data_IF_659054177940
#
_entry.id   IF_659054177940
#
_cell.length_a   1.000
_cell.length_b   1.000
_cell.length_c   1.000
_cell.angle_alpha   90.00
_cell.angle_beta   90.00
_cell.angle_gamma   90.00
#
_symmetry.space_group_name_H-M   'P 1'
#
loop_
_entity.id
_entity.type
_entity.pdbx_description
1 polymer ?
#
# COMPACT_ATOMS: atom_id res chain seq x y z
N UNK A 1 -20.05 3.53 -22.97
CA UNK A 1 -19.85 3.94 -24.15
C UNK A 1 -18.90 4.65 -24.66
N UNK A 2 -17.41 4.50 -25.31
CA UNK A 2 -16.55 5.65 -25.49
C UNK A 2 -17.14 6.86 -26.33
N UNK A 3 -16.27 7.76 -25.81
CA UNK A 3 -16.30 9.34 -26.44
C UNK A 3 -14.67 10.13 -26.71
N UNK A 4 -14.90 10.98 -27.05
CA UNK A 4 -14.07 11.52 -26.77
C UNK A 4 -13.23 11.69 -25.67
N UNK A 5 -11.51 11.82 -25.56
CA UNK A 5 -11.04 12.36 -24.26
C UNK A 5 -10.28 13.80 -24.69
N UNK A 6 -10.59 14.83 -23.94
CA UNK A 6 -9.88 16.22 -24.24
C UNK A 6 -8.70 15.97 -23.67
N UNK A 7 -7.51 16.67 -24.35
CA UNK A 7 -6.17 16.23 -23.87
C UNK A 7 -5.22 17.78 -23.97
N UNK A 8 -4.86 18.14 -22.99
CA UNK A 8 -4.22 19.56 -22.65
C UNK A 8 -2.46 18.99 -22.02
N UNK A 9 -1.65 20.00 -22.19
CA UNK A 9 -0.26 19.96 -22.11
C UNK A 9 -0.46 20.35 -20.00
N UNK A 10 0.60 20.00 -19.48
CA UNK A 10 0.84 20.74 -18.05
C UNK A 10 2.32 21.05 -18.01
N UNK A 11 3.23 21.57 -17.54
CA UNK A 11 4.26 21.56 -16.86
C UNK A 11 4.70 20.81 -15.28
N UNK A 12 5.80 21.01 -14.60
CA UNK A 12 6.03 20.22 -13.58
C UNK A 12 5.05 21.30 -12.40
N UNK A 13 5.26 22.34 -12.28
CA UNK A 13 4.52 22.80 -11.55
C UNK A 13 2.94 23.01 -11.18
N UNK A 14 2.26 22.96 -12.46
CA UNK A 14 1.01 22.37 -13.05
C UNK A 14 0.52 20.95 -12.56
N UNK A 15 1.32 19.89 -12.20
CA UNK A 15 1.59 18.79 -12.15
C UNK A 15 1.35 18.58 -10.05
N UNK A 16 2.60 19.51 -9.56
CA UNK A 16 2.34 19.76 -8.40
C UNK A 16 0.98 20.17 -7.50
N UNK A 17 0.27 21.15 -8.88
CA UNK A 17 -0.25 21.89 -8.15
C UNK A 17 -1.79 21.28 -8.36
N UNK A 18 -1.81 20.20 -9.54
CA UNK A 18 -2.87 19.00 -9.81
C UNK A 18 -2.97 18.29 -8.11
N UNK A 19 -1.64 17.92 -7.86
CA UNK A 19 -1.72 16.85 -7.12
C UNK A 19 -1.78 17.19 -5.45
N UNK A 20 -1.53 18.80 -5.32
CA UNK A 20 -2.18 19.20 -4.04
C UNK A 20 -3.12 19.46 -4.12
N UNK A 21 -3.92 19.70 -4.84
CA UNK A 21 -5.44 20.02 -5.34
C UNK A 21 -6.21 18.33 -4.71
N UNK A 22 -5.63 17.55 -5.33
CA UNK A 22 -6.29 16.39 -5.04
C UNK A 22 -5.89 15.67 -4.18
N UNK A 23 -4.84 15.62 -3.24
CA UNK A 23 -4.55 16.03 -1.87
C UNK A 23 -5.47 16.25 -1.16
N UNK A 24 -5.78 17.66 -1.15
CA UNK A 24 -6.48 18.09 -0.02
C UNK A 24 -7.60 18.15 -0.07
N UNK A 25 -8.21 17.47 -1.30
CA UNK A 25 -10.04 17.26 -1.49
C UNK A 25 -10.38 16.14 -0.23
N UNK A 26 -9.56 15.83 0.32
CA UNK A 26 -10.02 14.39 1.11
C UNK A 26 -9.07 14.52 2.40
N UNK A 27 -8.14 15.35 2.79
CA UNK A 27 -7.36 15.21 3.65
C UNK A 27 -6.50 16.26 3.73
N UNK A 28 -6.66 16.46 5.22
CA UNK A 28 -5.71 17.80 5.96
C UNK A 28 -4.76 17.55 5.53
N UNK A 29 -3.91 19.00 5.95
CA UNK A 29 -2.60 19.06 6.08
C UNK A 29 -2.38 18.52 7.77
N UNK A 30 -2.90 18.46 8.54
CA UNK A 30 -2.83 17.96 9.88
C UNK A 30 -3.38 16.19 9.90
N UNK A 31 -3.52 15.86 9.05
CA UNK A 31 -4.10 14.43 8.93
C UNK A 31 -2.83 13.81 8.27
N UNK A 32 -2.38 14.71 7.21
CA UNK A 32 -1.06 14.24 6.37
C UNK A 32 0.28 13.99 7.64
N UNK A 33 -0.05 15.08 8.13
CA UNK A 33 0.85 15.41 8.97
C UNK A 33 1.08 14.19 9.96
N UNK A 34 0.00 13.83 10.75
CA UNK A 34 -0.54 12.64 11.51
C UNK A 34 0.12 11.46 10.68
N UNK A 35 -0.03 10.93 9.57
CA UNK A 35 0.22 9.95 8.80
C UNK A 35 1.74 10.09 8.51
N UNK A 36 2.24 11.06 8.37
CA UNK A 36 3.93 10.95 8.18
C UNK A 36 4.40 10.65 9.09
N UNK A 37 4.23 10.90 10.89
CA UNK A 37 4.81 10.58 11.67
C UNK A 37 4.19 9.30 12.08
N UNK A 38 3.12 8.49 11.23
CA UNK A 38 3.12 7.16 12.23
C UNK A 38 4.49 6.51 11.17
N UNK A 39 4.24 6.69 9.46
CA UNK A 39 4.97 6.22 8.55
C UNK A 39 6.57 6.20 9.44
N UNK A 40 7.09 7.89 9.71
CA UNK A 40 8.31 7.53 10.36
C UNK A 40 8.30 6.67 11.65
N UNK A 41 7.33 6.10 12.40
CA UNK A 41 7.79 5.62 13.26
C UNK A 41 7.47 4.03 13.11
N UNK A 42 7.19 3.36 11.79
CA UNK A 42 7.75 2.81 11.10
C UNK A 42 8.76 2.21 10.36
N UNK A 43 9.34 3.43 10.29
CA UNK A 43 10.98 3.60 9.56
C UNK A 43 11.10 3.56 7.88
N UNK A 44 9.52 4.14 7.63
CA UNK A 44 9.21 4.27 5.87
C UNK A 44 9.46 5.69 5.61
N UNK A 45 9.62 6.33 6.37
CA UNK A 45 10.14 8.14 6.13
C UNK A 45 11.34 8.12 7.00
N UNK A 46 12.15 9.49 7.54
CA UNK A 46 13.14 9.59 7.97
C UNK A 46 11.34 10.91 9.36
N UNK A 47 12.42 10.76 10.66
CA UNK A 47 11.50 10.30 11.76
C UNK A 47 11.67 12.57 11.32
N UNK A 48 11.24 13.12 11.69
CA UNK A 48 10.78 14.55 11.73
C UNK A 48 10.59 15.61 10.28
N UNK A 49 10.84 14.45 9.01
CA UNK A 49 10.42 14.34 7.86
C UNK A 49 9.57 15.52 7.43
N UNK A 50 9.00 16.52 6.34
CA UNK A 50 7.77 16.43 5.74
C UNK A 50 7.08 15.93 5.12
N UNK A 51 6.40 15.08 5.49
CA UNK A 51 5.51 14.08 4.72
C UNK A 51 5.08 14.56 3.70
N UNK A 52 4.10 15.82 3.21
CA UNK A 52 3.29 16.40 2.21
C UNK A 52 4.50 16.65 1.62
N UNK A 53 5.53 17.33 2.05
CA UNK A 53 6.43 17.79 0.74
C UNK A 53 7.45 16.78 0.03
N UNK A 54 7.35 15.27 0.94
CA UNK A 54 8.44 14.95 0.13
C UNK A 54 7.17 13.95 -0.79
N UNK A 55 5.88 14.00 -0.57
CA UNK A 55 4.87 12.76 -1.63
C UNK A 55 4.82 14.28 -2.52
N UNK A 56 4.22 15.04 -2.57
CA UNK A 56 4.94 16.28 -3.79
C UNK A 56 5.64 15.99 -4.63
N UNK A 57 7.08 15.98 -3.87
CA UNK A 57 8.80 15.95 -4.56
C UNK A 57 8.43 14.89 -5.42
N UNK A 58 7.70 13.48 -5.10
CA UNK A 58 7.72 12.37 -5.79
C UNK A 58 6.87 12.47 -6.77
N UNK A 59 5.95 12.91 -6.85
CA UNK A 59 4.34 13.13 -7.38
C UNK A 59 4.95 14.39 -8.57
N UNK A 60 5.64 14.93 -8.67
CA UNK A 60 5.80 15.72 -9.13
C UNK A 60 7.60 15.61 -9.96
N UNK A 61 8.01 14.75 -9.73
CA UNK A 61 9.45 14.32 -10.74
C UNK A 61 8.59 13.31 -11.18
N UNK A 62 8.02 11.85 -10.85
CA UNK A 62 7.60 11.07 -11.02
C UNK A 62 6.42 10.38 -12.20
N UNK A 63 5.68 12.01 -12.19
CA UNK A 63 4.31 11.58 -13.07
C UNK A 63 4.11 12.29 -14.09
N UNK A 64 4.42 11.68 -15.42
CA UNK A 64 4.55 12.23 -16.57
C UNK A 64 3.37 12.26 -17.50
N UNK A 65 2.27 12.08 -16.77
CA UNK A 65 0.51 12.65 -17.48
C UNK A 65 -0.26 12.24 -16.44
N UNK A 66 -1.39 12.31 -16.69
CA UNK A 66 -2.28 11.97 -15.61
C UNK A 66 -3.85 11.87 -16.59
N UNK A 67 -4.77 11.13 -15.99
CA UNK A 67 -6.33 11.57 -16.43
C UNK A 67 -6.86 11.82 -15.28
N UNK A 68 -7.86 13.08 -15.51
CA UNK A 68 -8.44 14.16 -14.38
C UNK A 68 -10.16 13.22 -14.63
N UNK A 69 -10.63 12.62 -14.12
CA UNK A 69 -11.86 11.87 -14.31
C UNK A 69 -12.74 13.19 -13.82
N UNK A 70 -12.61 14.24 -13.28
CA UNK A 70 -13.38 15.42 -13.25
C UNK A 70 -13.54 16.50 -14.59
N UNK A 71 -12.28 16.38 -14.63
CA UNK A 71 -12.43 17.63 -15.62
C UNK A 71 -12.33 16.84 -17.23
N UNK A 72 -12.52 15.46 -17.44
CA UNK A 72 -12.46 14.49 -18.02
C UNK A 72 -11.61 14.65 -19.27
N UNK A 73 -10.29 15.11 -18.58
CA UNK A 73 -9.09 15.74 -19.97
C UNK A 73 -7.76 15.04 -19.29
N UNK A 74 -7.37 14.47 -20.26
CA UNK A 74 -5.94 13.83 -20.30
C UNK A 74 -5.12 15.08 -20.75
N UNK A 75 -4.21 15.01 -19.49
CA UNK A 75 -2.76 15.93 -19.00
C UNK A 75 -1.48 15.08 -18.94
N UNK A 76 -0.76 15.77 -20.76
CA UNK A 76 0.68 15.69 -20.52
C UNK A 76 2.25 16.10 -20.27
N UNK A 77 2.46 15.85 -19.70
CA UNK A 77 3.45 16.59 -19.33
C UNK A 77 4.40 17.36 -20.55
N UNK A 78 5.09 18.61 -20.43
CA UNK A 78 5.22 18.73 -21.52
C UNK A 78 7.06 18.70 -21.78
N UNK A 79 7.69 18.43 -20.56
CA UNK A 79 8.61 17.66 -21.02
C UNK A 79 9.17 16.01 -21.00
N UNK A 80 8.05 15.09 -21.23
CA UNK A 80 7.43 13.98 -22.47
C UNK A 80 8.52 14.08 -23.97
N UNK A 81 9.21 13.16 -23.78
CA UNK A 81 9.99 13.09 -25.08
C UNK A 81 9.10 12.29 -25.93
N UNK A 82 9.58 11.85 -27.08
CA UNK A 82 8.63 11.47 -27.83
C UNK A 82 8.65 10.00 -28.24
N UNK A 83 9.61 9.52 -27.32
CA UNK A 83 9.83 7.74 -27.58
C UNK A 83 8.73 7.41 -26.07
N UNK A 84 8.37 8.15 -24.98
CA UNK A 84 7.98 8.13 -24.35
C UNK A 84 6.43 8.35 -23.93
N UNK A 85 6.72 9.39 -24.82
CA UNK A 85 4.91 9.93 -25.21
C UNK A 85 3.72 9.00 -25.91
N UNK A 86 3.98 8.19 -26.37
CA UNK A 86 3.28 7.11 -26.76
C UNK A 86 2.62 6.10 -25.90
N UNK A 87 3.38 5.95 -24.39
CA UNK A 87 3.50 5.10 -23.20
C UNK A 87 2.24 5.66 -22.60
N UNK A 88 3.14 7.01 -22.08
CA UNK A 88 2.06 7.82 -21.31
C UNK A 88 0.82 8.59 -22.25
N UNK A 89 0.71 8.77 -22.82
CA UNK A 89 -0.74 9.29 -23.81
C UNK A 89 -1.56 7.37 -23.31
N UNK A 90 -1.32 6.29 -24.01
CA UNK A 90 -1.50 5.49 -24.01
C UNK A 90 -2.15 4.88 -22.70
N UNK A 91 -0.98 4.78 -21.98
CA UNK A 91 -1.96 4.56 -20.47
C UNK A 91 -3.07 5.25 -19.83
N UNK A 92 -2.82 6.92 -20.03
CA UNK A 92 -3.70 8.11 -19.69
C UNK A 92 -5.05 7.70 -20.38
N UNK A 93 -4.88 7.25 -21.59
CA UNK A 93 -6.54 7.06 -22.23
C UNK A 93 -6.79 5.99 -21.89
N UNK A 94 -6.24 4.83 -22.09
CA UNK A 94 -7.03 3.70 -20.64
C UNK A 94 -7.72 3.81 -19.60
N UNK A 95 -7.23 5.24 -18.68
CA UNK A 95 -8.07 5.77 -17.53
C UNK A 95 -9.18 6.38 -17.94
N UNK A 96 -9.01 7.05 -19.04
CA UNK A 96 -10.16 7.33 -19.92
C UNK A 96 -11.35 6.58 -20.26
N UNK A 97 -11.10 5.30 -20.79
CA UNK A 97 -11.56 4.53 -20.88
C UNK A 97 -12.54 3.69 -20.01
N UNK A 98 -11.48 3.72 -18.70
CA UNK A 98 -12.08 3.25 -17.52
C UNK A 98 -13.01 3.92 -16.91
N UNK A 99 -12.59 5.07 -16.91
CA UNK A 99 -14.00 5.95 -16.23
C UNK A 99 -15.12 6.17 -17.45
N UNK A 100 -14.83 5.97 -18.78
CA UNK A 100 -16.29 6.21 -19.44
C UNK A 100 -17.04 4.78 -19.28
N UNK A 101 -16.54 3.98 -18.55
CA UNK A 101 -16.95 2.50 -18.93
C UNK A 101 -17.45 2.39 -17.11
N UNK A 102 -16.99 1.99 -16.19
CA UNK A 102 -16.61 2.33 -14.55
C UNK A 102 -16.65 3.18 -13.40
N UNK A 103 -16.96 4.89 -14.29
CA UNK A 103 -17.28 5.93 -13.04
C UNK A 103 -15.53 6.17 -12.37
N UNK A 104 -14.61 6.09 -13.00
CA UNK A 104 -13.52 5.75 -11.99
C UNK A 104 -13.74 7.03 -10.71
N UNK A 105 -13.82 7.68 -10.76
CA UNK A 105 -13.95 9.26 -10.19
C UNK A 105 -14.58 8.35 -8.16
N UNK A 106 -15.91 7.47 -8.65
CA UNK A 106 -16.34 6.48 -7.77
C UNK A 106 -15.41 5.91 -6.93
N UNK A 107 -14.50 5.01 -7.64
CA UNK A 107 -13.73 3.95 -6.99
C UNK A 107 -12.51 4.71 -6.85
N UNK A 108 -11.89 5.63 -7.15
CA UNK A 108 -11.13 6.99 -6.35
C UNK A 108 -11.48 7.39 -4.95
N UNK A 109 -12.41 7.19 -4.48
CA UNK A 109 -12.99 7.72 -3.61
C UNK A 109 -11.72 6.94 -2.02
N UNK A 110 -11.28 7.55 -1.27
CA UNK A 110 -10.64 6.92 -0.29
C UNK A 110 -11.71 6.51 0.59
N UNK A 111 -11.00 5.58 1.01
CA UNK A 111 -11.44 4.63 2.16
C UNK A 111 -10.78 4.60 3.72
N UNK A 112 -11.01 5.31 4.50
CA UNK A 112 -10.62 5.64 6.07
C UNK A 112 -10.24 4.54 6.60
N UNK A 113 -8.74 4.26 7.04
CA UNK A 113 -8.46 3.26 7.56
C UNK A 113 -8.98 1.82 7.16
N UNK A 114 -8.31 1.74 5.65
CA UNK A 114 -8.65 0.14 5.06
C UNK A 114 -8.06 0.71 3.53
N UNK A 115 -6.75 1.10 4.25
CA UNK A 115 -5.41 1.50 3.65
C UNK A 115 -4.71 -0.05 2.13
N UNK A 116 -5.41 -0.89 2.94
CA UNK A 116 -4.92 -2.01 1.87
C UNK A 116 -6.01 -2.52 0.87
N UNK A 117 -7.25 -2.43 1.64
CA UNK A 117 -8.63 -2.26 0.25
C UNK A 117 -8.30 -0.91 -1.00
N UNK A 118 -8.07 0.08 -0.34
CA UNK A 118 -7.29 0.95 -1.61
C UNK A 118 -6.06 0.70 -1.61
N UNK A 119 -5.06 0.19 -1.82
CA UNK A 119 -4.34 -0.10 -2.12
C UNK A 119 -3.98 -1.11 -3.35
N UNK A 120 -5.21 -2.17 -3.18
CA UNK A 120 -5.98 -3.69 -4.05
C UNK A 120 -6.67 -2.64 -5.16
N UNK A 121 -7.70 -1.84 -4.74
CA UNK A 121 -8.11 -0.85 -5.90
C UNK A 121 -7.03 -0.03 -6.92
N UNK A 122 -6.16 0.46 -6.11
CA UNK A 122 -5.06 1.06 -6.87
C UNK A 122 -3.97 -0.14 -8.18
N UNK A 123 -4.43 -1.00 -7.65
CA UNK A 123 -3.69 -2.38 -8.42
C UNK A 123 -4.61 -2.55 -9.85
N UNK A 124 -5.48 -2.70 -9.15
CA UNK A 124 -6.66 -2.76 -10.44
C UNK A 124 -6.75 -1.70 -11.55
N UNK A 125 -6.74 -0.66 -10.90
CA UNK A 125 -7.02 0.80 -11.51
C UNK A 125 -5.30 1.12 -12.49
N UNK A 126 -4.66 1.14 -12.25
CA UNK A 126 -2.68 1.04 -12.73
C UNK A 126 -2.62 -0.07 -13.71
N UNK A 127 -2.78 -1.04 -13.33
CA UNK A 127 -2.62 -2.51 -13.57
C UNK A 127 -3.07 -2.76 -14.95
N UNK A 128 -4.99 -2.23 -14.74
CA UNK A 128 -5.55 -2.28 -15.63
C UNK A 128 -5.35 -1.54 -16.94
N UNK A 129 -4.56 -0.11 -16.75
CA UNK A 129 -4.71 0.51 -17.50
C UNK A 129 -3.39 0.40 -18.41
N UNK A 130 -2.91 0.12 -17.54
CA UNK A 130 -1.02 -0.28 -17.92
C UNK A 130 -1.36 -1.81 -18.91
N UNK A 131 -2.09 -2.88 -18.63
CA UNK A 131 -2.32 -3.84 -19.53
C UNK A 131 -3.09 -3.63 -20.18
N UNK A 132 -3.87 -2.42 -20.57
CA UNK A 132 -5.01 -2.22 -21.80
C UNK A 132 -3.78 -1.40 -22.64
N UNK A 133 -3.01 -0.40 -22.49
CA UNK A 133 -2.10 -0.01 -22.97
C UNK A 133 -0.77 -0.96 -23.90
N UNK A 134 -0.24 -2.23 -23.00
CA UNK A 134 0.23 -3.44 -23.77
C UNK A 134 -0.09 -4.70 -24.56
N UNK A 135 -1.59 -4.26 -24.03
CA UNK A 135 -2.61 -4.95 -25.21
C UNK A 135 -2.49 -4.45 -26.87
N UNK A 136 -2.82 -3.08 -26.67
CA UNK A 136 -2.95 -2.07 -27.80
C UNK A 136 -1.58 -2.25 -28.58
N UNK A 137 -0.37 -1.79 -27.62
CA UNK A 137 0.72 -1.82 -28.64
C UNK A 137 1.30 -3.48 -29.27
N UNK A 138 0.72 -4.09 -28.53
CA UNK A 138 1.52 -5.71 -28.90
C UNK A 138 0.66 -6.05 -30.38
N UNK A 139 -0.86 -5.45 -30.55
CA UNK A 139 -1.27 -5.70 -31.93
C UNK A 139 -2.01 -6.56 -31.75
N UNK A 140 -1.88 -7.64 -32.72
CA UNK A 140 -2.80 -8.78 -33.13
C UNK A 140 -2.32 -9.51 -31.86
N UNK A 141 -1.08 -9.98 -30.81
CA UNK A 141 -1.03 -10.78 -30.30
C UNK A 141 -1.39 -10.66 -29.12
N UNK A 142 -1.81 -9.38 -28.78
CA UNK A 142 -2.70 -8.51 -27.69
C UNK A 142 -1.62 -9.22 -26.40
N UNK A 143 -2.04 -9.43 -24.78
CA UNK A 143 -2.01 -10.06 -23.73
C UNK A 143 -1.16 -11.16 -23.97
N UNK A 144 -1.80 -11.93 -25.28
CA UNK A 144 -0.67 -13.47 -25.10
C UNK A 144 0.60 -14.06 -25.33
N UNK A 145 1.12 -12.90 -26.23
CA UNK A 145 2.54 -12.79 -25.90
C UNK A 145 3.60 -12.26 -25.02
N UNK A 146 2.93 -12.04 -23.66
CA UNK A 146 3.52 -11.68 -23.07
C UNK A 146 3.63 -12.84 -21.71
N UNK A 147 4.90 -13.22 -21.62
CA UNK A 147 5.65 -14.28 -20.94
C UNK A 147 5.38 -14.20 -19.33
N UNK A 148 5.29 -14.44 -17.96
CA UNK A 148 5.17 -14.70 -17.10
C UNK A 148 6.32 -13.93 -16.41
N UNK A 149 7.20 -14.65 -16.72
CA UNK A 149 8.86 -14.11 -16.44
C UNK A 149 9.12 -12.65 -16.97
N UNK A 150 8.25 -12.27 -17.71
CA UNK A 150 8.59 -10.72 -18.25
C UNK A 150 7.81 -9.91 -17.28
N UNK A 151 6.74 -10.21 -16.76
CA UNK A 151 5.54 -9.68 -15.84
C UNK A 151 6.67 -9.77 -14.59
N UNK A 152 7.07 -11.21 -14.07
CA UNK A 152 7.54 -10.79 -12.86
C UNK A 152 9.04 -10.38 -12.76
N UNK A 153 9.63 -10.30 -14.06
CA UNK A 153 10.93 -9.30 -13.87
C UNK A 153 10.30 -8.26 -13.78
N UNK A 154 9.32 -7.29 -14.41
CA UNK A 154 9.05 -6.09 -13.90
C UNK A 154 8.10 -5.37 -12.24
N UNK A 155 8.11 -6.45 -11.90
CA UNK A 155 7.76 -6.13 -10.44
C UNK A 155 8.91 -6.26 -9.47
N UNK A 156 10.15 -7.52 -10.25
CA UNK A 156 10.99 -7.41 -9.50
C UNK A 156 12.25 -6.20 -9.40
N UNK A 157 12.34 -5.39 -10.65
CA UNK A 157 12.90 -4.56 -11.07
C UNK A 157 11.99 -3.24 -10.57
N UNK A 158 10.79 -3.05 -9.95
CA UNK A 158 10.43 -1.74 -9.29
C UNK A 158 11.01 -2.16 -7.93
N UNK A 159 10.68 -3.51 -7.22
CA UNK A 159 11.50 -3.79 -5.93
C UNK A 159 12.67 -3.21 -5.58
N UNK A 160 13.97 -3.67 -6.40
CA UNK A 160 15.29 -3.55 -6.74
C UNK A 160 15.81 -2.78 -7.15
N UNK A 161 15.12 -1.75 -7.75
CA UNK A 161 16.11 -0.49 -8.29
C UNK A 161 15.21 1.17 -7.76
N UNK A 162 14.43 0.89 -6.68
CA UNK A 162 14.05 2.39 -5.94
C UNK A 162 14.78 2.63 -5.01
N UNK A 163 15.76 2.63 -4.71
CA UNK A 163 16.86 3.24 -3.80
C UNK A 163 17.66 3.40 -4.60
N UNK A 164 17.86 3.54 -6.19
CA UNK A 164 18.56 4.86 -7.27
C UNK A 164 17.44 5.60 -7.47
N UNK A 165 16.23 5.67 -7.61
CA UNK A 165 15.17 6.48 -8.09
C UNK A 165 14.88 7.56 -7.01
N UNK A 166 15.05 6.91 -5.84
CA UNK A 166 14.97 8.36 -4.30
C UNK A 166 15.01 7.72 -2.85
N UNK A 167 16.10 9.04 -2.47
CA UNK A 167 15.77 8.86 -1.19
C UNK A 167 15.00 8.15 0.13
N UNK A 168 13.55 7.90 -0.74
CA UNK A 168 12.67 7.58 -0.15
C UNK A 168 12.20 6.28 -0.92
N UNK A 169 13.01 5.04 -0.71
CA UNK A 169 12.70 3.59 -1.66
C UNK A 169 11.25 3.30 -1.60
N UNK A 170 10.68 2.78 -0.33
CA UNK A 170 9.44 2.57 0.59
C UNK A 170 8.31 3.41 -0.35
N UNK A 171 8.21 4.48 -0.43
CA UNK A 171 7.10 5.45 -1.05
C UNK A 171 6.98 5.49 -2.52
N UNK A 172 8.21 5.18 -3.49
CA UNK A 172 8.38 4.54 -4.42
C UNK A 172 8.19 3.56 -5.27
N UNK A 173 8.37 2.55 -4.35
CA UNK A 173 7.56 0.96 -4.60
C UNK A 173 6.55 1.31 -4.24
N UNK A 174 5.80 1.15 -3.09
CA UNK A 174 4.28 1.64 -3.04
C UNK A 174 3.33 2.29 -4.34
N UNK A 175 4.16 3.10 -4.84
CA UNK A 175 3.62 3.96 -6.08
C UNK A 175 3.64 3.36 -7.18
N UNK A 176 5.06 2.47 -7.74
CA UNK A 176 5.26 1.89 -8.98
C UNK A 176 4.25 0.33 -8.72
N UNK A 177 4.02 -0.33 -7.30
CA UNK A 177 3.83 -1.40 -7.61
C UNK A 177 2.06 -2.41 -8.44
N UNK A 178 1.49 -0.81 -8.00
CA UNK A 178 0.07 -0.97 -9.01
C UNK A 178 0.30 -0.99 -10.48
N UNK A 179 1.48 -0.21 -10.85
CA UNK A 179 1.57 -0.59 -12.32
C UNK A 179 2.46 -1.86 -12.73
N UNK A 180 3.23 -2.25 -12.07
CA UNK A 180 4.13 -3.22 -12.44
C UNK A 180 3.13 -4.57 -11.68
N UNK A 181 2.82 -4.86 -10.88
CA UNK A 181 2.35 -6.02 -10.02
C UNK A 181 1.05 -5.99 -10.42
N UNK A 182 0.29 -5.39 -10.61
CA UNK A 182 -1.49 -4.83 -10.75
C UNK A 182 -1.37 -5.45 -12.56
N UNK A 183 -0.46 -5.27 -13.11
CA UNK A 183 -0.15 -5.51 -14.30
C UNK A 183 -0.21 -6.92 -15.05
N UNK A 184 0.53 -7.13 -13.82
CA UNK A 184 1.07 -8.90 -14.06
C UNK A 184 -0.44 -9.86 -13.70
N UNK A 185 -1.15 -9.14 -12.84
CA UNK A 185 -2.21 -9.81 -12.44
C UNK A 185 -3.15 -9.44 -13.36
N UNK A 186 -3.27 -8.32 -13.75
CA UNK A 186 -4.31 -8.10 -14.58
C UNK A 186 -4.27 -8.89 -16.38
N UNK A 187 -3.14 -9.01 -16.54
CA UNK A 187 -2.53 -9.61 -17.72
C UNK A 187 -3.00 -11.19 -17.58
N UNK A 188 -2.23 -11.91 -16.33
CA UNK A 188 -3.05 -13.07 -16.12
C UNK A 188 -4.15 -13.72 -16.02
N UNK A 189 -4.79 -12.73 -15.52
CA UNK A 189 -6.79 -12.86 -15.84
C UNK A 189 -7.02 -12.96 -17.24
N UNK A 190 -6.86 -11.76 -17.78
CA UNK A 190 -7.28 -11.64 -19.20
C UNK A 190 -6.56 -13.10 -20.09
N UNK A 191 -5.38 -13.44 -19.54
CA UNK A 191 -5.13 -14.69 -20.46
C UNK A 191 -5.80 -16.08 -20.25
N UNK A 192 -6.23 -16.02 -18.85
CA UNK A 192 -7.18 -16.88 -17.78
C UNK A 192 -8.49 -17.35 -18.67
N UNK A 193 -9.28 -15.58 -18.73
CA UNK A 193 -10.81 -15.79 -18.35
C UNK A 193 -11.08 -14.78 -19.57
N UNK A 194 -9.87 -13.96 -19.94
CA UNK A 194 -10.67 -12.77 -20.97
C UNK A 194 -10.98 -11.67 -20.36
N UNK A 195 -11.13 -10.12 -21.49
CA UNK A 195 -11.22 -8.82 -21.07
C UNK A 195 -12.69 -9.17 -20.19
N UNK A 196 -13.66 -9.91 -20.22
CA UNK A 196 -15.03 -9.38 -19.20
C UNK A 196 -14.72 -9.91 -17.88
N UNK A 197 -13.70 -10.59 -17.69
CA UNK A 197 -13.60 -10.64 -16.21
C UNK A 197 -13.00 -9.70 -15.63
N UNK A 198 -12.47 -8.95 -16.24
CA UNK A 198 -11.86 -7.61 -15.64
C UNK A 198 -12.88 -6.29 -15.46
N UNK A 199 -13.85 -6.35 -16.49
CA UNK A 199 -15.16 -5.64 -16.36
C UNK A 199 -16.02 -6.58 -14.88
N UNK A 200 -15.58 -7.69 -14.54
CA UNK A 200 -16.99 -8.62 -13.23
C UNK A 200 -15.73 -7.86 -12.06
N UNK A 201 -14.73 -7.75 -12.11
CA UNK A 201 -13.67 -7.27 -11.04
C UNK A 201 -14.37 -5.47 -10.83
N UNK A 202 -14.83 -4.72 -11.51
CA UNK A 202 -15.15 -3.36 -11.64
C UNK A 202 -16.53 -4.07 -10.59
N UNK A 203 -17.55 -4.54 -10.81
CA UNK A 203 -18.64 -4.89 -10.10
C UNK A 203 -18.62 -5.55 -8.82
N UNK A 204 -17.18 -6.21 -8.71
CA UNK A 204 -17.29 -6.98 -7.13
C UNK A 204 -15.38 -6.43 -7.17
N UNK A 205 -15.29 -5.42 -6.69
CA UNK A 205 -13.62 -4.90 -6.27
C UNK A 205 -12.17 -6.11 -5.48
N UNK A 206 -11.51 -6.24 -5.53
CA UNK A 206 -10.68 -6.75 -5.07
C UNK A 206 -10.84 -6.11 -3.21
N UNK A 207 -10.50 -7.49 -2.15
CA UNK A 207 -10.65 -6.41 -1.02
C UNK A 207 -9.34 -6.45 -0.60
N UNK A 208 -8.22 -6.89 -0.92
CA UNK A 208 -6.85 -7.26 -0.82
C UNK A 208 -5.87 -7.03 -1.61
N UNK A 209 -4.72 -6.40 -1.53
CA UNK A 209 -3.39 -6.36 -2.00
C UNK A 209 -3.14 -7.91 -2.37
N UNK A 210 -3.09 -8.67 -1.33
CA UNK A 210 -2.75 -9.71 -1.14
C UNK A 210 -3.72 -10.75 -2.86
N UNK A 211 -5.14 -10.32 -3.24
CA UNK A 211 -5.56 -11.26 -3.93
C UNK A 211 -5.21 -10.57 -5.23
N UNK A 212 -4.84 -8.56 -4.98
CA UNK A 212 -3.83 -8.31 -6.29
C UNK A 212 -2.55 -8.90 -6.22
N UNK A 213 -1.64 -9.81 -5.76
CA UNK A 213 -0.58 -10.07 -6.05
C UNK A 213 -0.38 -11.91 -6.31
N UNK A 214 -1.65 -12.29 -5.70
CA UNK A 214 -1.90 -13.64 -5.85
C UNK A 214 -2.83 -14.41 -7.09
N UNK A 215 -3.26 -14.33 -7.86
CA UNK A 215 -4.13 -14.59 -9.56
C UNK A 215 -4.91 -15.80 -8.85
N UNK A 216 -4.21 -16.60 -8.07
CA UNK A 216 -5.72 -17.75 -7.64
C UNK A 216 -6.38 -17.70 -6.64
N UNK A 217 -5.59 -16.53 -5.53
CA UNK A 217 -6.66 -16.24 -4.30
C UNK A 217 -7.86 -15.14 -4.59
N UNK A 218 -7.29 -13.95 -5.65
CA UNK A 218 -8.06 -13.40 -6.60
C UNK A 218 -9.31 -14.10 -7.71
N UNK A 219 -8.91 -14.98 -7.75
CA UNK A 219 -9.95 -16.01 -8.53
C UNK A 219 -10.96 -16.98 -7.53
N UNK A 220 -10.57 -16.94 -6.50
CA UNK A 220 -11.37 -17.43 -5.11
C UNK A 220 -11.68 -16.36 -4.65
N UNK A 221 -11.46 -15.36 -4.60
CA UNK A 221 -12.27 -14.73 -3.83
C UNK A 221 -11.39 -14.38 -2.63
N UNK A 222 -10.33 -15.18 -2.08
CA UNK A 222 -10.42 -15.23 -0.59
C UNK A 222 -9.88 -14.02 0.01
N UNK A 223 -11.06 -13.66 1.28
CA UNK A 223 -11.05 -12.36 1.75
C UNK A 223 -10.61 -12.23 3.06
N UNK A 224 -9.59 -10.82 3.40
CA UNK A 224 -8.77 -10.77 4.37
C UNK A 224 -9.45 -10.87 5.50
N UNK A 225 -8.56 -11.83 6.52
CA UNK A 225 -9.24 -11.95 7.98
C UNK A 225 -9.65 -10.89 8.68
N UNK A 226 -10.30 -10.81 9.33
CA UNK A 226 -10.64 -10.03 9.92
C UNK A 226 -9.72 -9.87 11.42
N UNK A 227 -8.98 -8.90 11.82
CA UNK A 227 -8.11 -8.32 12.46
C UNK A 227 -8.10 -6.99 13.21
N UNK A 228 -8.28 -7.28 14.09
CA UNK A 228 -8.31 -5.77 15.46
C UNK A 228 -7.22 -5.78 16.37
N UNK A 229 -6.57 -4.78 16.78
CA UNK A 229 -6.24 -4.77 18.11
C UNK A 229 -6.78 -3.60 18.59
N UNK A 230 -7.04 -3.95 20.22
CA UNK A 230 -8.13 -3.53 20.63
C UNK A 230 -7.01 -2.43 21.57
N UNK A 231 -7.24 -0.84 21.14
CA UNK A 231 -6.17 0.45 21.89
C UNK A 231 -6.37 0.46 23.42
N UNK A 232 -7.45 0.06 24.01
CA UNK A 232 -7.84 -0.01 25.35
C UNK A 232 -6.86 -0.72 25.93
N UNK A 233 -6.30 -1.97 25.92
CA UNK A 233 -5.57 -2.58 26.55
C UNK A 233 -3.84 -1.67 26.70
N UNK A 234 -3.27 -1.05 25.35
CA UNK A 234 -2.06 -0.66 25.32
C UNK A 234 -2.73 1.16 25.98
N UNK A 235 -3.83 1.70 26.03
CA UNK A 235 -3.83 3.14 26.96
C UNK A 235 -3.84 2.49 28.63
N UNK A 236 -4.55 1.34 28.98
CA UNK A 236 -4.35 0.78 30.49
C UNK A 236 -2.93 0.62 30.63
N UNK A 237 -2.10 0.69 30.10
CA UNK A 237 -0.49 -0.01 30.19
C UNK A 237 -0.24 1.51 30.00
N UNK A 238 -0.40 2.45 29.21
CA UNK A 238 0.72 3.58 29.33
C UNK A 238 -1.10 4.90 29.13
N UNK A 239 -1.20 4.98 30.68
CA UNK A 239 -2.28 5.83 31.15
C UNK A 239 -1.38 7.35 30.20
N UNK A 240 -2.65 8.35 30.16
CA UNK A 240 -2.22 9.56 29.19
C UNK A 240 -2.11 9.58 27.72
N UNK A 241 -2.47 8.44 27.05
CA UNK A 241 -2.07 8.40 25.71
C UNK A 241 -3.62 8.23 24.99
N UNK A 242 -4.16 8.93 23.95
CA UNK A 242 -4.82 9.06 22.90
C UNK A 242 -4.54 8.04 21.67
N UNK A 243 -5.89 7.54 20.82
CA UNK A 243 -5.39 7.30 19.53
C UNK A 243 -5.55 8.20 18.81
N UNK A 244 -3.86 8.05 17.63
CA UNK A 244 -3.86 9.21 16.89
C UNK A 244 -4.21 8.39 15.64
N UNK A 245 -4.00 7.39 15.06
CA UNK A 245 -4.19 6.56 13.55
C UNK A 245 -4.22 5.02 14.14
N UNK A 246 -5.64 4.45 13.45
CA UNK A 246 -5.31 2.98 12.98
C UNK A 246 -5.64 2.64 11.52
N UNK A 247 -5.19 1.33 11.52
CA UNK A 247 -4.98 0.91 9.56
C UNK A 247 -4.87 -0.08 9.38
N UNK A 248 -4.48 -0.93 8.32
CA UNK A 248 -4.41 -2.00 7.41
C UNK A 248 -2.96 -1.65 6.64
N UNK A 249 -1.95 -2.77 6.71
CA UNK A 249 -0.47 -2.35 5.85
C UNK A 249 -1.13 -3.56 4.14
N UNK A 250 -1.21 -4.46 4.75
CA UNK A 250 -1.57 -5.54 3.74
C UNK A 250 -0.25 -5.89 2.86
N UNK A 251 -0.28 -7.20 1.92
CA UNK A 251 0.37 -7.39 1.66
C UNK A 251 1.30 -6.73 1.13
N UNK A 252 1.23 -5.87 0.02
CA UNK A 252 2.17 -4.74 -1.14
C UNK A 252 2.83 -4.05 -0.27
N UNK A 253 2.36 -3.26 0.70
CA UNK A 253 3.41 -2.57 2.07
C UNK A 253 4.18 -3.00 2.45
N UNK A 254 3.88 -4.47 3.36
CA UNK A 254 5.01 -5.31 3.88
C UNK A 254 5.64 -5.65 2.84
N UNK A 255 5.39 -5.94 1.71
CA UNK A 255 6.29 -6.40 0.62
C UNK A 255 7.42 -5.00 0.31
N UNK A 256 7.10 -3.81 0.36
CA UNK A 256 8.01 -2.79 0.14
C UNK A 256 8.84 -2.41 1.22
N UNK A 257 8.30 -2.56 2.09
CA UNK A 257 9.31 -2.42 3.40
C UNK A 257 10.13 -3.83 3.89
N UNK A 258 9.59 -5.23 3.67
CA UNK A 258 10.72 -5.86 3.02
C UNK A 258 11.82 -5.61 2.33
N UNK A 259 11.18 -5.13 1.00
CA UNK A 259 12.75 -4.92 -0.05
C UNK A 259 13.47 -4.17 0.78
N UNK A 260 13.45 -3.43 1.35
CA UNK A 260 14.16 -2.38 2.12
C UNK A 260 15.85 -3.14 2.97
N UNK A 261 15.36 -4.11 2.96
CA UNK A 261 16.36 -5.95 3.66
C UNK A 261 16.42 -6.51 2.67
N UNK A 262 16.08 -6.85 2.15
CA UNK A 262 16.58 -8.05 1.23
C UNK A 262 15.98 -8.26 -0.32
N UNK A 263 16.87 -8.79 -1.23
CA UNK A 263 16.31 -8.79 -2.70
C UNK A 263 14.59 -8.83 -2.83
N UNK A 264 13.88 -8.37 -4.16
CA UNK A 264 12.69 -8.63 -4.38
C UNK A 264 12.33 -10.03 -4.30
N UNK A 265 13.35 -11.29 -4.12
CA UNK A 265 12.90 -12.60 -4.83
C UNK A 265 12.43 -13.44 -3.33
N UNK A 266 13.45 -12.57 -2.12
CA UNK A 266 13.34 -12.76 -1.17
C UNK A 266 12.26 -12.34 -0.22
N UNK A 267 11.80 -11.24 -0.23
CA UNK A 267 10.91 -10.28 0.21
C UNK A 267 9.73 -10.57 -0.23
N UNK A 268 9.73 -11.17 -1.33
CA UNK A 268 8.43 -11.62 -2.21
C UNK A 268 7.92 -13.15 -1.18
N UNK A 269 8.72 -13.87 -0.92
CA UNK A 269 8.76 -15.22 -0.14
C UNK A 269 8.22 -14.67 1.19
N UNK A 270 8.75 -13.52 1.89
CA UNK A 270 8.46 -13.63 3.34
C UNK A 270 6.86 -12.83 3.56
N UNK A 271 6.93 -11.98 2.51
CA UNK A 271 5.49 -11.40 2.06
C UNK A 271 4.17 -12.34 1.56
N UNK A 272 4.38 -13.32 1.07
CA UNK A 272 3.50 -14.22 0.43
C UNK A 272 2.97 -15.02 1.71
N UNK A 273 1.34 -14.91 1.88
CA UNK A 273 0.41 -16.13 2.78
C UNK A 273 0.18 -14.84 3.82
N UNK A 274 0.41 -13.04 3.48
CA UNK A 274 -0.09 -12.50 4.84
C UNK A 274 -1.98 -12.62 4.21
N UNK A 275 -2.43 -13.16 5.59
CA UNK A 275 -3.96 -12.86 5.74
C UNK A 275 -4.65 -12.10 5.72
N UNK A 276 -4.41 -11.46 6.71
CA UNK A 276 -5.02 -9.95 6.96
C UNK A 276 -3.83 -8.98 8.13
N UNK A 277 -4.46 -7.81 8.48
CA UNK A 277 -3.12 -7.24 9.40
C UNK A 277 -4.38 -5.99 10.27
N UNK A 278 -3.64 -5.42 11.43
CA UNK A 278 -4.47 -4.19 11.32
C UNK A 278 -3.81 -3.59 12.76
N UNK A 279 -3.18 -1.96 12.62
CA UNK A 279 -2.16 -1.50 13.89
C UNK A 279 -3.16 -0.45 14.07
N UNK A 280 -2.64 0.09 15.27
CA UNK A 280 -3.11 1.44 16.11
C UNK A 280 -1.73 2.11 16.30
N UNK A 281 -1.60 3.56 16.04
CA UNK A 281 -0.74 4.33 16.56
C UNK A 281 -1.25 5.18 17.81
N UNK A 282 -1.04 5.46 18.91
CA UNK A 282 -0.88 6.37 19.99
C UNK A 282 0.04 7.56 20.35
N UNK A 283 -0.44 8.16 20.98
CA UNK A 283 0.24 9.07 21.57
C UNK A 283 0.26 9.96 22.76
N UNK A 284 0.55 10.57 23.67
CA UNK A 284 0.33 11.38 24.81
C UNK A 284 -0.48 12.14 24.35
N UNK A 285 -1.32 12.11 25.48
CA UNK A 285 -3.06 12.95 24.97
C UNK A 285 -2.55 14.54 25.35
N UNK A 286 -2.87 15.23 24.37
CA UNK A 286 -2.99 16.89 24.54
C UNK A 286 -3.50 17.17 26.07
N UNK A 287 -3.13 17.83 27.29
CA UNK A 287 -3.93 18.82 28.12
C UNK A 287 -4.29 19.70 27.77
N UNK A 288 -5.82 19.87 28.45
CA UNK A 288 -6.89 19.77 27.65
C UNK A 288 -6.87 21.75 27.96
N UNK A 289 -7.47 22.54 26.80
CA UNK A 289 -6.92 23.77 26.56
C UNK A 289 -5.85 24.91 25.76
N UNK A 290 -5.43 23.50 25.42
CA UNK A 290 -4.01 23.81 24.28
C UNK A 290 -4.34 23.74 23.28
N UNK A 291 -4.64 24.94 22.27
CA UNK A 291 -5.01 25.18 21.19
C UNK A 291 -3.94 25.46 19.75
N UNK A 292 -2.49 25.24 20.32
CA UNK A 292 -1.55 25.72 19.50
C UNK A 292 -1.22 24.89 18.65
N UNK A 293 -1.05 25.45 17.45
CA UNK A 293 -0.24 24.79 16.25
C UNK A 293 0.88 24.27 16.31
N UNK A 294 1.47 24.82 17.39
CA UNK A 294 3.11 24.00 17.21
C UNK A 294 2.76 22.63 17.86
N UNK A 295 2.11 21.19 17.24
CA UNK A 295 2.58 20.03 17.09
C UNK A 295 3.45 19.56 17.97
N UNK A 296 4.65 20.03 17.14
CA UNK A 296 6.07 19.02 17.36
C UNK A 296 7.31 18.90 18.74
N UNK A 297 6.80 19.94 19.59
CA UNK A 297 7.47 19.88 20.68
C UNK A 297 6.70 19.66 22.39
N UNK A 298 5.45 18.77 21.82
CA UNK A 298 4.91 18.91 22.94
C UNK A 298 4.08 17.85 23.73
N UNK A 299 3.89 16.83 22.62
CA UNK A 299 4.12 15.33 22.80
C UNK A 299 4.84 14.63 23.45
N UNK A 300 6.30 14.75 24.19
CA UNK A 300 7.25 14.37 24.59
C UNK A 300 7.78 13.26 23.90
N UNK A 301 6.79 12.68 22.73
CA UNK A 301 7.27 11.51 22.37
C UNK A 301 7.59 12.00 20.68
N UNK A 302 9.18 11.86 20.29
CA UNK A 302 9.26 11.97 18.71
C UNK A 302 8.40 11.49 17.62
N UNK A 303 7.73 10.53 17.61
CA UNK A 303 6.96 9.77 16.48
C UNK A 303 5.87 8.51 17.88
N UNK A 304 4.79 9.01 17.10
CA UNK A 304 3.87 7.75 17.74
C UNK A 304 4.23 6.59 17.94
N UNK A 305 3.60 5.76 19.26
CA UNK A 305 3.71 4.29 19.48
C UNK A 305 2.85 3.85 18.47
N UNK A 306 3.41 3.03 17.32
CA UNK A 306 2.70 2.30 16.94
C UNK A 306 2.57 0.42 17.04
N UNK A 307 1.30 -0.23 17.48
CA UNK A 307 1.48 -1.47 17.79
C UNK A 307 0.52 -2.19 16.58
N UNK A 308 1.11 -3.02 15.90
CA UNK A 308 0.58 -4.07 15.05
C UNK A 308 0.65 -5.61 15.19
N UNK A 309 -0.42 -6.06 14.46
CA UNK A 309 -0.51 -7.07 14.43
C UNK A 309 -0.91 -7.99 13.26
N UNK A 310 -0.28 -8.78 12.62
CA UNK A 310 -0.14 -9.54 11.11
C UNK A 310 -0.50 -11.09 11.32
N UNK A 311 -2.03 -11.71 10.13
CA UNK A 311 -1.97 -12.77 10.54
C UNK A 311 -1.44 -13.29 9.37
N UNK A 312 -0.82 -14.86 9.50
CA UNK A 312 -0.71 -15.46 7.83
C UNK A 312 -1.29 -16.81 7.97
N UNK A 313 -1.13 -17.41 6.77
CA UNK A 313 -1.70 -18.11 6.24
C UNK A 313 -1.53 -19.45 6.90
N UNK A 314 -0.04 -19.50 7.10
CA UNK A 314 0.56 -20.86 8.10
C UNK A 314 1.66 -20.30 9.37
N UNK A 315 1.63 -21.03 10.13
CA UNK A 315 3.17 -20.73 11.17
C UNK A 315 4.51 -20.70 10.19
N UNK A 316 4.49 -21.37 9.17
CA UNK A 316 5.84 -20.91 8.21
C UNK A 316 6.02 -19.44 7.59
N UNK A 317 4.99 -19.08 7.11
CA UNK A 317 4.88 -17.91 6.17
C UNK A 317 5.30 -16.89 7.53
N UNK A 318 4.55 -17.08 8.25
CA UNK A 318 4.51 -16.12 9.78
C UNK A 318 5.96 -16.19 10.17
N UNK A 319 6.69 -17.24 10.50
CA UNK A 319 8.26 -17.26 10.53
C UNK A 319 9.38 -16.77 9.50
N UNK A 320 8.78 -17.17 8.48
CA UNK A 320 9.29 -16.63 6.85
C UNK A 320 9.53 -15.09 7.14
N UNK A 321 8.53 -14.60 7.35
CA UNK A 321 8.35 -13.00 7.60
C UNK A 321 8.97 -12.39 8.76
N UNK A 322 8.85 -12.96 9.72
CA UNK A 322 9.54 -12.39 11.19
C UNK A 322 10.99 -12.63 11.09
N UNK A 323 11.78 -13.72 10.43
CA UNK A 323 12.88 -13.26 10.01
C UNK A 323 13.56 -12.36 9.20
N UNK A 324 13.04 -11.83 7.99
CA UNK A 324 12.96 -10.81 7.55
C UNK A 324 12.79 -9.22 8.10
N UNK A 325 11.19 -8.93 8.41
CA UNK A 325 10.70 -8.37 9.43
C UNK A 325 11.84 -8.16 10.60
N UNK A 326 12.39 -8.65 11.30
CA UNK A 326 13.02 -8.50 12.40
C UNK A 326 14.65 -7.84 11.78
N UNK A 327 15.26 -7.89 10.70
CA UNK A 327 16.09 -7.70 9.82
C UNK A 327 15.56 -5.54 9.33
N UNK A 328 14.63 -6.17 8.88
CA UNK A 328 13.74 -4.41 8.42
C UNK A 328 13.96 -3.85 9.75
N UNK A 329 13.45 -4.12 11.07
CA UNK A 329 13.01 -3.15 11.93
C UNK A 329 14.38 -2.56 12.40
N UNK A 330 15.49 -3.97 12.87
CA UNK A 330 16.80 -4.01 13.06
C UNK A 330 17.68 -2.57 12.51
N UNK A 331 17.60 -1.93 10.72
CA UNK A 331 17.85 -1.70 10.35
C UNK A 331 17.38 -0.01 10.34
N UNK A 332 15.45 -0.05 10.13
CA UNK A 332 14.69 0.97 9.89
C UNK A 332 14.78 1.82 10.99
N UNK A 333 14.35 1.32 12.25
CA UNK A 333 13.63 1.49 13.53
C UNK A 333 14.41 1.33 14.66
N UNK A 334 15.91 1.32 14.56
CA UNK A 334 16.78 0.91 15.86
C UNK A 334 16.32 1.02 17.19
N UNK A 335 16.51 0.42 18.40
CA UNK A 335 16.53 1.11 19.78
C UNK A 335 15.18 0.84 20.08
N UNK A 336 14.25 1.23 19.20
CA UNK A 336 12.73 1.41 19.54
C UNK A 336 11.63 0.64 19.10
N UNK A 337 11.92 -0.75 18.79
CA UNK A 337 10.84 -1.55 18.29
C UNK A 337 10.85 -2.79 18.85
N UNK A 338 9.93 -3.37 18.94
CA UNK A 338 9.57 -4.97 19.15
C UNK A 338 9.22 -6.23 18.26
N UNK A 339 9.18 -6.99 18.38
CA UNK A 339 8.97 -7.85 17.25
C UNK A 339 8.59 -9.82 18.02
N UNK A 340 7.08 -10.25 18.14
CA UNK A 340 6.79 -11.58 18.81
C UNK A 340 6.21 -12.02 17.81
N UNK A 341 6.36 -13.36 17.83
CA UNK A 341 5.99 -14.17 16.90
C UNK A 341 4.88 -15.35 17.79
N UNK A 342 3.34 -15.34 17.44
CA UNK A 342 2.75 -16.71 18.33
C UNK A 342 1.56 -17.45 17.36
N UNK A 343 2.51 -18.69 17.10
CA UNK A 343 1.84 -19.18 15.73
C UNK A 343 1.73 -18.54 14.44
N UNK A 344 0.62 -18.97 14.12
CA UNK A 344 0.40 -17.61 12.39
C UNK A 344 -0.09 -16.47 12.57
N UNK A 345 1.32 -15.78 13.46
CA UNK A 345 1.21 -14.62 13.80
C UNK A 345 1.83 -13.73 14.96
N UNK A 346 2.59 -12.43 13.69
CA UNK A 346 3.36 -11.74 14.85
C UNK A 346 2.93 -10.27 14.56
N UNK A 347 3.22 -9.52 15.81
CA UNK A 347 2.98 -8.80 16.36
C UNK A 347 4.45 -7.93 16.31
N UNK A 348 4.37 -6.81 16.21
CA UNK A 348 5.15 -5.99 16.25
C UNK A 348 4.73 -4.05 17.24
N UNK A 349 5.56 -4.01 17.40
CA UNK A 349 5.88 -2.16 17.93
C UNK A 349 6.62 -1.62 17.35
N UNK A 350 6.53 -0.23 17.23
CA UNK A 350 7.68 0.81 16.88
C UNK A 350 7.27 2.15 17.51
N UNK A 351 8.93 2.77 17.70
CA UNK A 351 8.33 4.09 18.28
C UNK A 351 8.09 3.94 19.41
N UNK A 352 8.59 3.03 20.27
CA UNK A 352 8.43 2.41 21.98
C UNK A 352 9.14 3.56 22.71
N UNK A 353 8.60 4.50 23.56
CA UNK A 353 9.30 5.38 24.33
C UNK A 353 9.91 5.06 25.21
N UNK A 354 11.30 5.63 25.62
CA UNK A 354 12.16 5.02 26.58
C UNK A 354 11.89 4.36 27.72
N UNK A 355 10.38 5.33 28.60
CA UNK A 355 10.12 5.19 30.06
C UNK A 355 8.61 3.80 29.56
N UNK A 356 8.92 3.16 28.27
CA UNK A 356 7.94 2.46 28.16
C UNK A 356 8.83 0.96 28.26
N UNK A 357 8.69 -0.24 29.18
CA UNK A 357 9.23 -1.65 28.73
C UNK A 357 8.38 -2.19 28.01
N UNK A 358 9.27 -2.91 26.79
CA UNK A 358 8.97 -3.25 25.85
C UNK A 358 8.47 -4.98 25.57
N UNK A 359 9.21 -5.30 26.54
CA UNK A 359 8.69 -6.90 26.65
C UNK A 359 7.28 -6.93 27.85
N UNK A 360 7.14 -6.27 28.64
CA UNK A 360 5.66 -5.58 29.49
C UNK A 360 4.85 -5.20 28.40
N UNK A 361 4.83 -4.51 27.18
CA UNK A 361 4.41 -3.65 26.00
C UNK A 361 3.84 -4.91 25.11
N UNK A 362 4.46 -6.06 24.69
CA UNK A 362 4.70 -6.88 23.42
C UNK A 362 3.82 -7.91 24.67
N UNK A 363 3.49 -8.32 25.81
CA UNK A 363 2.62 -9.14 26.44
C UNK A 363 1.28 -8.91 27.18
N UNK A 364 0.86 -7.23 27.12
CA UNK A 364 -0.57 -6.57 27.03
C UNK A 364 -0.77 -6.05 25.84
N UNK A 365 0.11 -6.14 24.74
CA UNK A 365 -0.56 -6.11 23.19
C UNK A 365 -1.23 -7.50 22.71
N UNK A 366 -0.75 -8.10 22.98
CA UNK A 366 -1.68 -9.89 22.76
C UNK A 366 -2.69 -10.44 23.26
N UNK A 367 -3.09 -9.26 24.57
CA UNK A 367 -4.00 -9.70 25.28
C UNK A 367 -5.30 -8.51 24.08
N UNK A 368 -5.28 -7.85 23.32
CA UNK A 368 -5.82 -7.09 22.65
C UNK A 368 -6.12 -7.50 21.07
N UNK A 369 -4.90 -8.70 21.14
CA UNK A 369 -5.37 -9.19 19.33
C UNK A 369 -6.53 -9.62 19.22
N UNK A 370 -7.47 -9.56 18.30
CA UNK A 370 -8.92 -9.87 18.02
C UNK A 370 -8.78 -10.88 16.66
N UNK A 371 -8.58 -11.46 16.41
CA UNK A 371 -8.84 -12.42 15.16
C UNK A 371 -9.72 -12.93 14.94
N UNK A 372 -10.50 -13.40 13.58
CA UNK A 372 -12.03 -14.05 13.00
C UNK A 372 -10.97 -14.98 12.18
N UNK A 373 -10.00 -15.83 12.69
CA UNK A 373 -9.58 -17.21 11.20
C UNK A 373 -10.49 -17.80 11.46
N UNK A 374 -11.35 -18.30 10.12
CA UNK A 374 -11.97 -19.85 9.96
C UNK A 374 -10.76 -20.80 10.02
N UNK A 375 -11.78 -21.93 11.28
CA UNK A 375 -10.39 -22.85 11.71
C UNK A 375 -10.46 -23.93 9.98
N UNK A 376 -9.46 -23.72 9.44
CA UNK A 376 -9.11 -24.75 8.34
C UNK A 376 -9.86 -26.22 8.69
N UNK A 377 -10.83 -26.36 7.65
CA UNK A 377 -11.96 -28.02 8.59
C UNK A 377 -10.62 -29.14 7.50
N UNK A 378 -10.28 -30.01 8.44
CA UNK A 378 -9.00 -31.32 7.94
C UNK A 378 -9.88 -31.39 6.85
N UNK A 379 -9.23 -31.41 5.71
CA UNK A 379 -9.59 -32.19 4.89
C UNK A 379 -9.29 -34.08 5.34
N UNK A 380 -10.68 -34.66 5.16
CA UNK A 380 -11.40 -36.23 5.37
C UNK A 380 -9.96 -36.29 4.47
N UNK A 381 -9.14 -37.18 4.46
CA UNK A 381 -8.24 -38.34 3.93
C UNK A 381 -9.48 -39.70 3.80
N UNK A 382 -10.22 -39.05 1.91
CA UNK A 382 -10.41 -40.50 1.50
C UNK A 382 -9.66 -41.74 1.82
N UNK A 383 -9.95 -42.90 2.21
CA UNK A 383 -9.70 -44.22 2.47
C UNK A 383 -9.24 -44.90 0.89
N UNK A 384 -8.31 -45.31 0.79
CA UNK A 384 -7.41 -45.37 0.13
C UNK A 384 -8.33 -46.52 -0.94
#
# INVERSE_FOLDING_TARGET
MTRNVEVDVVDRPGIREFAKRSMYEHTTPEELARLGRVQASMGMIPRGSDAEQIVLDLLEDGVAGFYDPKEKTLFIGDFVDKVTLSMVVGHEIAHGLQDMHFDLQKHQEPLPHRNDEETARRFLIEGGAQATYLAWVSGASGLESIEDRVLDAMGNQVLDLADFASDYPILVRSLQLPYADGTATITRLVRQKGWKAVDELYDALPESSEQMLHIDKLLAREPPIPTKMDVGVLQALIPGTELLWHDTLGEAELLTMLSQSVRSTEARRAAAGWGGDHYVAIEKARPAGDSGSDRQQESGWSVPLVVGVIVWDTDRDAAEFEEVFADYLQRMVPDDHAIDRRGDRVLFATGIPPEVDASKLVATAWKGVHTNKPRRRRSRKEPE
#
